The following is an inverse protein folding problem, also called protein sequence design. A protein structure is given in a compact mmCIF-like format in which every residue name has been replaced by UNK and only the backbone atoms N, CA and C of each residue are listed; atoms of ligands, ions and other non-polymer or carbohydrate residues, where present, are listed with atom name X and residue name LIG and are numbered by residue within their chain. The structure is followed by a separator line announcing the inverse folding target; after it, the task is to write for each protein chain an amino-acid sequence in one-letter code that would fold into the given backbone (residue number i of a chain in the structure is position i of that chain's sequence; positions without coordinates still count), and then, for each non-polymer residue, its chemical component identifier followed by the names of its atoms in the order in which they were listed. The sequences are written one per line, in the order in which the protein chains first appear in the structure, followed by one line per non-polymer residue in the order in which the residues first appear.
data_IF_997729966935
#
_entry.id   IF_997729966935
#
_cell.length_a   1.000
_cell.length_b   1.000
_cell.length_c   1.000
_cell.angle_alpha   90.00
_cell.angle_beta   90.00
_cell.angle_gamma   90.00
#
_symmetry.space_group_name_H-M   'P 1'
#
loop_
_entity.id
_entity.type
_entity.pdbx_description
1 polymer ?
#
# COMPACT_ATOMS: atom_id res chain seq x y z
N UNK A 1 1.82 6.13 13.61
CA UNK A 1 1.15 4.96 12.44
C UNK A 1 2.97 4.78 12.21
N UNK A 2 3.60 3.83 11.35
CA UNK A 2 4.75 3.53 11.63
C UNK A 2 4.83 3.37 10.09
N UNK A 3 5.56 3.73 9.29
CA UNK A 3 5.77 2.98 7.61
C UNK A 3 6.08 1.74 7.62
N UNK A 4 6.67 1.07 8.64
CA UNK A 4 7.70 -0.26 8.64
C UNK A 4 5.83 -1.34 9.14
N UNK A 5 5.36 -0.90 9.89
CA UNK A 5 4.25 -1.66 10.24
C UNK A 5 2.97 -1.51 8.93
N UNK A 6 2.86 -0.30 8.19
CA UNK A 6 2.04 0.17 7.40
C UNK A 6 2.57 -0.84 6.09
N UNK A 7 3.37 -1.31 5.91
CA UNK A 7 4.04 -2.69 4.93
C UNK A 7 3.95 -3.27 5.04
N UNK A 8 3.82 -3.82 6.24
CA UNK A 8 4.22 -5.18 6.57
C UNK A 8 2.91 -5.95 6.82
N UNK A 9 1.96 -5.23 6.72
CA UNK A 9 0.25 -5.34 6.58
C UNK A 9 0.17 -6.24 5.26
N UNK A 10 1.14 -5.69 4.44
CA UNK A 10 1.32 -5.94 3.04
C UNK A 10 1.43 -7.33 2.80
N UNK A 11 1.91 -8.05 3.77
CA UNK A 11 1.58 -9.62 3.50
C UNK A 11 0.69 -10.51 3.19
N UNK A 12 -0.54 -10.10 3.67
CA UNK A 12 -1.96 -10.88 3.46
C UNK A 12 -2.23 -10.60 1.86
N UNK A 13 -1.28 -9.35 1.28
CA UNK A 13 -1.89 -8.74 -0.25
C UNK A 13 -0.94 -9.36 -1.08
N UNK A 14 -0.04 -9.88 -0.77
CA UNK A 14 1.14 -10.21 -1.71
C UNK A 14 1.66 -11.82 -1.19
N UNK A 15 1.65 -12.51 -2.60
CA UNK A 15 1.31 -14.04 -2.34
C UNK A 15 3.17 -14.38 -2.43
N UNK A 16 3.78 -13.75 -3.77
CA UNK A 16 4.57 -14.23 -4.14
C UNK A 16 5.84 -13.08 -3.60
N UNK A 17 5.79 -11.96 -3.11
CA UNK A 17 6.58 -11.05 -3.22
C UNK A 17 6.53 -11.22 -1.07
N UNK A 18 8.14 -11.18 -0.83
CA UNK A 18 8.38 -10.84 0.44
C UNK A 18 8.41 -9.82 1.07
N UNK A 19 7.47 -9.34 1.51
CA UNK A 19 7.20 -7.63 2.33
C UNK A 19 8.90 -7.36 2.61
N UNK A 20 9.41 -8.07 3.41
CA UNK A 20 10.74 -7.35 4.27
C UNK A 20 11.65 -7.06 3.54
N UNK A 21 11.67 -7.30 2.22
CA UNK A 21 12.23 -6.65 0.92
C UNK A 21 11.96 -5.22 0.40
N UNK A 22 10.51 -5.35 0.46
CA UNK A 22 10.07 -3.62 0.69
C UNK A 22 10.52 -2.46 1.30
N UNK A 23 10.74 -1.76 0.97
CA UNK A 23 11.26 -0.41 1.41
C UNK A 23 10.14 0.53 1.29
N UNK A 24 10.20 2.06 2.03
CA UNK A 24 9.67 3.12 1.57
C UNK A 24 9.39 3.59 0.44
N UNK A 25 10.72 3.59 -0.19
CA UNK A 25 10.90 4.23 -1.81
C UNK A 25 11.03 3.14 -2.87
N UNK A 26 10.21 1.66 -2.64
CA UNK A 26 9.84 0.88 -3.25
C UNK A 26 8.75 1.20 -4.55
N UNK A 27 8.68 1.10 -5.44
CA UNK A 27 8.20 1.43 -6.24
C UNK A 27 7.38 0.54 -6.84
N UNK A 28 6.13 0.14 -5.53
CA UNK A 28 5.31 -0.74 -5.95
C UNK A 28 4.00 -1.49 -6.87
N UNK A 29 4.24 0.01 -7.86
CA UNK A 29 3.54 -0.58 -9.55
C UNK A 29 4.74 -1.53 -10.65
N UNK A 30 6.14 -1.31 -10.06
CA UNK A 30 6.66 -2.06 -10.69
C UNK A 30 6.57 -3.75 -10.22
N UNK A 31 6.45 -3.94 -9.21
CA UNK A 31 6.59 -5.13 -9.04
C UNK A 31 5.56 -5.63 -9.70
N UNK A 32 5.87 -7.19 -10.25
CA UNK A 32 5.79 -8.23 -11.13
C UNK A 32 4.13 -8.42 -10.32
N UNK A 33 4.29 -8.59 -9.26
CA UNK A 33 2.71 -9.13 -8.84
C UNK A 33 1.75 -8.16 -8.76
N UNK A 34 2.14 -7.08 -8.62
CA UNK A 34 0.94 -6.17 -8.88
C UNK A 34 -0.06 -6.06 -9.89
N UNK A 35 -1.11 -5.65 -9.86
CA UNK A 35 -2.26 -5.92 -10.29
C UNK A 35 -3.46 -4.61 -9.53
N UNK A 36 -4.81 -4.87 -10.68
CA UNK A 36 -6.22 -3.74 -10.22
C UNK A 36 -6.09 -4.37 -9.15
N UNK A 37 -6.15 -6.18 -8.75
CA UNK A 37 -6.60 -6.84 -8.06
C UNK A 37 -6.12 -6.26 -6.60
N UNK A 38 -4.64 -6.37 -6.63
CA UNK A 38 -3.35 -6.09 -5.70
C UNK A 38 -4.24 -4.31 -5.13
N UNK A 39 -3.56 -4.01 -6.37
CA UNK A 39 -4.66 -2.53 -5.57
C UNK A 39 -5.90 -2.16 -5.15
N UNK A 40 -6.57 -3.28 -5.55
CA UNK A 40 -8.37 -2.93 -4.62
C UNK A 40 -8.00 -3.50 -3.56
N UNK A 41 -7.15 -4.68 -3.15
CA UNK A 41 -6.73 -5.52 -1.80
C UNK A 41 -6.05 -4.11 -1.01
N UNK A 42 -5.31 -3.73 -1.49
CA UNK A 42 -4.77 -2.67 -0.67
C UNK A 42 -5.63 -1.68 -0.25
N UNK A 43 -6.78 -1.13 -1.26
CA UNK A 43 -7.81 0.00 -0.82
C UNK A 43 -8.45 -0.72 0.58
N UNK A 44 -9.21 -2.22 0.53
CA UNK A 44 -9.11 -3.16 1.60
C UNK A 44 -8.75 -2.94 2.91
N UNK A 45 -7.32 -2.96 2.72
CA UNK A 45 -6.77 -2.87 3.64
C UNK A 45 -6.60 -1.76 4.63
N UNK A 46 -6.33 -0.70 3.87
CA UNK A 46 -6.15 0.58 4.59
C UNK A 46 -7.65 1.06 4.78
N UNK A 47 -8.47 0.83 4.65
CA UNK A 47 -10.01 0.80 5.06
C UNK A 47 -10.43 0.21 6.58
N UNK A 48 -9.84 -1.44 6.58
CA UNK A 48 -10.17 -1.97 7.31
C UNK A 48 -8.80 -1.86 9.35
N UNK A 49 -8.07 -1.85 8.29
CA UNK A 49 -6.83 -1.17 9.40
C UNK A 49 -6.68 0.28 9.84
N UNK A 50 -6.98 1.36 9.07
CA UNK A 50 -7.03 2.67 9.24
C UNK A 50 -8.20 3.23 9.25
N UNK A 51 -9.35 2.66 8.98
CA UNK A 51 -10.61 3.06 8.92
C UNK A 51 -10.88 4.97 8.07
N UNK A 52 -9.44 4.00 6.34
CA UNK A 52 -9.24 5.30 5.94
C UNK A 52 -9.65 4.82 4.30
N UNK A 53 -10.57 5.72 3.77
CA UNK A 53 -10.72 5.26 2.43
C UNK A 53 -10.13 6.04 1.08
N UNK A 54 -9.12 5.00 0.36
CA UNK A 54 -8.43 5.62 -0.26
C UNK A 54 -9.05 5.80 -1.57
N UNK A 55 -9.20 6.89 -2.49
CA UNK A 55 -10.25 6.59 -4.04
C UNK A 55 -9.22 6.51 -4.84
N UNK A 56 -9.72 5.83 -5.94
CA UNK A 56 -8.71 5.95 -7.11
C UNK A 56 -8.13 6.49 -7.69
N UNK A 57 -8.33 8.06 -7.68
CA UNK A 57 -7.03 9.22 -7.90
C UNK A 57 -6.19 9.06 -6.96
N UNK A 58 -6.55 8.83 -5.79
CA UNK A 58 -5.27 8.60 -4.72
C UNK A 58 -4.18 7.63 -5.30
N UNK A 59 -4.84 6.34 -5.56
CA UNK A 59 -3.89 5.01 -5.51
C UNK A 59 -3.00 5.59 -7.47
N UNK A 60 -3.77 6.13 -7.78
CA UNK A 60 -3.05 6.50 -9.25
C UNK A 60 -1.98 7.42 -8.78
N UNK A 61 -1.85 8.07 -8.24
CA UNK A 61 -0.77 9.67 -7.60
C UNK A 61 -0.04 8.44 -6.98
N UNK A 62 -0.32 8.37 -6.13
CA UNK A 62 1.05 6.92 -5.14
C UNK A 62 1.50 6.44 -6.29
N UNK A 63 3.28 6.46 -5.98
CA UNK A 63 4.07 5.35 -6.73
C UNK A 63 4.86 4.69 -5.69
N UNK A 64 5.23 5.13 -4.58
CA UNK A 64 6.09 4.28 -3.46
C UNK A 64 5.03 4.33 -2.43
N UNK A 65 5.48 3.12 -1.49
CA UNK A 65 4.72 2.78 -0.57
C UNK A 65 4.75 3.90 0.42
N UNK A 66 5.75 5.00 0.34
CA UNK A 66 5.71 6.22 1.12
C UNK A 66 4.87 7.15 0.83
N UNK A 67 4.79 6.93 -0.73
CA UNK A 67 3.52 8.51 -0.89
C UNK A 67 2.65 7.40 -0.64
N UNK A 68 1.57 6.15 -0.56
CA UNK A 68 0.82 5.71 0.00
C UNK A 68 0.86 5.80 1.62
N UNK A 69 1.68 5.81 2.06
CA UNK A 69 1.75 5.97 3.66
C UNK A 69 1.42 7.26 3.99
N UNK A 70 1.84 8.64 3.55
CA UNK A 70 1.96 9.88 3.32
C UNK A 70 0.21 9.80 3.30
N UNK A 71 -0.59 9.55 2.12
CA UNK A 71 -1.81 9.55 1.40
C UNK A 71 -2.73 9.39 2.58
N UNK A 72 -2.48 8.30 3.20
CA UNK A 72 -3.10 7.61 4.44
C UNK A 72 -2.98 7.99 5.71
N UNK A 73 -1.91 9.08 5.89
CA UNK A 73 -1.54 9.97 7.30
C UNK A 73 -2.58 11.25 6.66
N UNK A 74 -2.43 11.62 5.91
CA UNK A 74 -3.60 12.59 5.81
C UNK A 74 -4.60 12.30 6.15
N UNK A 75 -5.29 11.85 5.97
CA UNK A 75 -6.81 11.31 6.36
C UNK A 75 -7.16 10.87 7.79
N UNK A 76 -6.16 10.67 8.22
CA UNK A 76 -6.13 10.95 9.86
C UNK A 76 -5.76 11.84 10.78
#
# INVERSE_FOLDING_TARGET
MDIKEFIAKFEDVFDDTDVSTLQPDTQFRELDEWTSMIALSTMAIVSDEYDVELTADEMRSANTFEDLFNTVQSHL
#
